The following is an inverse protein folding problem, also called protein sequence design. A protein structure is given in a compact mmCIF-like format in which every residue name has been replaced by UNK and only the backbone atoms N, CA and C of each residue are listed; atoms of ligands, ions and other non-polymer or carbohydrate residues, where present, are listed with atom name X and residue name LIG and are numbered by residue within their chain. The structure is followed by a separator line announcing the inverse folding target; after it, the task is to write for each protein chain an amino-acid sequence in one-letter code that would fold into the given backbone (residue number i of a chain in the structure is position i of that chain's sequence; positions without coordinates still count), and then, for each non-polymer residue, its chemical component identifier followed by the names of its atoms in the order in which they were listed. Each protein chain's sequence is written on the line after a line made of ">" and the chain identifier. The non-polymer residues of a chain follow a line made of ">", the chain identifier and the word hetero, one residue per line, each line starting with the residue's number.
data_IF_294658383667
#
_entry.id   IF_294658383667
#
_cell.length_a   1.000
_cell.length_b   1.000
_cell.length_c   1.000
_cell.angle_alpha   90.00
_cell.angle_beta   90.00
_cell.angle_gamma   90.00
#
_symmetry.space_group_name_H-M   'P 1'
#
loop_
_entity.id
_entity.type
_entity.pdbx_description
1 polymer ?
#
# COMPACT_ATOMS: atom_id res chain seq x y z
N UNK A 1 -3.08 -27.27 -30.50
CA UNK A 1 -1.87 -27.19 -29.74
C UNK A 1 -2.27 -25.40 -28.85
N UNK A 2 -1.95 -25.94 -28.04
CA UNK A 2 -2.33 -24.79 -26.95
C UNK A 2 -1.10 -24.22 -26.92
N UNK A 3 -0.38 -22.90 -27.05
CA UNK A 3 0.73 -22.52 -26.64
C UNK A 3 1.06 -22.33 -25.19
N UNK A 4 1.01 -23.15 -24.23
CA UNK A 4 1.30 -23.02 -22.72
C UNK A 4 2.20 -22.22 -22.65
N UNK A 5 2.85 -20.75 -22.96
CA UNK A 5 3.30 -20.00 -22.61
C UNK A 5 3.65 -19.88 -20.96
N UNK A 6 5.14 -20.76 -20.71
CA UNK A 6 5.34 -21.33 -19.32
C UNK A 6 6.03 -19.60 -18.22
N UNK A 7 5.40 -19.42 -18.50
CA UNK A 7 5.58 -17.69 -17.48
C UNK A 7 5.75 -18.09 -15.57
N UNK A 8 6.58 -18.14 -15.63
CA UNK A 8 7.44 -18.11 -14.40
C UNK A 8 6.52 -17.42 -13.18
N UNK A 9 6.39 -18.14 -12.08
CA UNK A 9 5.71 -17.84 -10.81
C UNK A 9 6.23 -16.30 -10.58
N UNK A 10 6.91 -16.21 -10.42
CA UNK A 10 8.11 -15.18 -10.22
C UNK A 10 7.52 -14.06 -11.03
N UNK A 11 7.84 -13.91 -12.09
CA UNK A 11 6.87 -13.15 -12.97
C UNK A 11 5.36 -12.76 -12.89
N UNK A 12 4.25 -13.82 -12.44
CA UNK A 12 3.23 -13.46 -12.21
C UNK A 12 3.17 -12.81 -10.86
N UNK A 13 3.54 -12.90 -9.72
CA UNK A 13 3.92 -12.23 -8.60
C UNK A 13 4.38 -10.67 -8.99
N UNK A 14 5.64 -10.47 -9.63
CA UNK A 14 6.14 -9.34 -9.68
C UNK A 14 4.77 -8.80 -10.81
N UNK A 15 4.47 -9.35 -11.95
CA UNK A 15 3.35 -8.76 -13.01
C UNK A 15 2.05 -8.21 -11.61
N UNK A 16 1.59 -8.59 -10.86
CA UNK A 16 0.29 -8.54 -9.90
C UNK A 16 0.85 -7.50 -8.88
N UNK A 17 2.15 -7.36 -8.70
CA UNK A 17 2.51 -6.05 -7.51
C UNK A 17 2.66 -5.38 -8.89
N UNK A 18 3.52 -5.35 -9.87
CA UNK A 18 3.27 -3.49 -10.52
C UNK A 18 1.63 -3.40 -11.28
N UNK A 19 0.47 -4.59 -11.63
CA UNK A 19 -0.83 -3.83 -11.57
C UNK A 19 -1.12 -3.20 -10.38
N UNK A 20 -1.04 -3.78 -9.16
CA UNK A 20 -2.07 -3.50 -7.79
C UNK A 20 -0.96 -1.80 -7.43
N UNK A 21 0.09 -1.64 -8.09
CA UNK A 21 0.60 -0.39 -7.61
C UNK A 21 0.00 0.32 -8.64
N UNK A 22 0.17 0.10 -9.72
CA UNK A 22 -0.83 1.17 -11.13
C UNK A 22 -2.45 1.57 -10.40
N UNK A 23 -3.11 0.30 -9.95
CA UNK A 23 -4.12 0.57 -9.80
C UNK A 23 -4.35 0.99 -8.33
N UNK A 24 -3.53 1.21 -7.03
CA UNK A 24 -3.66 2.22 -6.46
C UNK A 24 -3.40 3.24 -6.82
N UNK A 25 -2.06 3.59 -7.66
CA UNK A 25 -1.88 5.05 -7.61
C UNK A 25 -2.99 5.83 -8.27
N UNK A 26 -3.81 4.84 -9.27
CA UNK A 26 -4.73 5.60 -9.96
C UNK A 26 -6.17 5.84 -9.32
N UNK A 27 -6.44 5.18 -7.77
CA UNK A 27 -7.32 4.92 -7.27
C UNK A 27 -7.06 6.92 -6.08
N UNK A 28 -6.00 6.48 -5.79
CA UNK A 28 -5.69 7.57 -5.20
C UNK A 28 -5.45 9.22 -5.66
N UNK A 29 -4.89 8.95 -7.11
CA UNK A 29 -5.16 10.21 -7.79
C UNK A 29 -6.72 10.46 -8.06
N UNK A 30 -7.43 9.62 -8.74
CA UNK A 30 -9.16 9.64 -8.43
C UNK A 30 -9.63 10.05 -7.55
N UNK A 31 -9.44 9.66 -6.29
CA UNK A 31 -10.16 9.98 -5.16
C UNK A 31 -9.19 11.77 -4.70
N UNK A 32 -8.54 11.98 -5.05
CA UNK A 32 -8.09 13.64 -4.78
C UNK A 32 -8.89 14.62 -5.80
N UNK A 33 -8.61 13.87 -7.03
CA UNK A 33 -9.47 14.10 -7.90
C UNK A 33 -11.13 14.75 -7.93
N UNK A 34 -11.89 13.91 -7.39
CA UNK A 34 -12.79 13.79 -6.58
C UNK A 34 -13.30 14.74 -5.37
N UNK A 35 -12.19 14.75 -4.39
CA UNK A 35 -12.09 15.39 -3.13
C UNK A 35 -12.17 17.19 -3.82
N UNK A 36 -11.65 17.66 -4.72
CA UNK A 36 -11.06 19.06 -5.28
C UNK A 36 -12.27 19.26 -5.76
N UNK A 37 -12.93 18.36 -6.66
CA UNK A 37 -13.84 18.64 -7.64
C UNK A 37 -15.22 19.00 -6.40
N UNK A 38 -15.61 17.95 -5.50
CA UNK A 38 -16.36 18.04 -4.67
C UNK A 38 -15.90 19.34 -3.74
N UNK A 39 -15.47 19.60 -3.23
CA UNK A 39 -14.87 20.80 -2.37
C UNK A 39 -15.55 21.74 -3.40
N UNK A 40 -15.06 22.18 -4.78
CA UNK A 40 -15.59 23.29 -5.78
C UNK A 40 -17.26 23.40 -5.86
N UNK A 41 -17.46 21.88 -5.71
CA UNK A 41 -19.28 21.94 -6.50
C UNK A 41 -19.95 22.93 -5.25
N UNK A 42 -19.64 22.55 -3.67
CA UNK A 42 -20.40 23.05 -2.64
C UNK A 42 -19.61 24.51 -2.48
N UNK A 43 -19.27 25.04 -2.95
CA UNK A 43 -18.30 27.00 -2.84
C UNK A 43 -17.73 26.52 -1.37
N UNK A 44 -17.04 25.65 -1.61
CA UNK A 44 -16.12 25.52 -0.08
C UNK A 44 -14.45 26.46 -0.66
N UNK A 45 -13.94 27.03 0.25
CA UNK A 45 -12.07 27.26 -0.31
C UNK A 45 -11.88 25.59 0.17
N UNK A 46 -11.73 24.75 -0.87
CA UNK A 46 -10.88 23.75 -0.40
C UNK A 46 -9.41 23.79 -0.85
N UNK A 47 -9.19 22.57 -0.16
CA UNK A 47 -7.24 22.73 -0.27
C UNK A 47 -6.90 22.70 -1.57
N UNK A 48 -5.94 23.11 -1.82
CA UNK A 48 -5.08 23.29 -3.50
C UNK A 48 -4.77 22.23 -4.22
N UNK A 49 -5.23 22.53 -5.35
CA UNK A 49 -4.79 20.89 -5.92
C UNK A 49 -3.85 19.97 -5.84
N UNK A 50 -2.91 21.13 -6.34
CA UNK A 50 -1.45 20.66 -5.75
C UNK A 50 -1.63 20.01 -4.53
N UNK A 51 -1.98 20.28 -3.70
CA UNK A 51 -1.69 19.70 -2.00
C UNK A 51 -2.43 18.14 -1.97
N UNK A 52 -3.50 18.28 -2.86
CA UNK A 52 -4.08 17.06 -2.42
C UNK A 52 -3.35 16.26 -3.44
N UNK A 53 -2.82 16.22 -4.62
CA UNK A 53 -2.36 15.48 -5.27
C UNK A 53 -0.75 14.87 -4.54
N UNK A 54 -0.37 16.07 -3.63
CA UNK A 54 1.14 15.64 -3.57
C UNK A 54 0.78 14.70 -1.63
N UNK A 55 -0.56 14.99 -1.23
CA UNK A 55 -1.16 14.25 -0.26
C UNK A 55 -1.34 12.69 -0.74
N UNK A 56 -2.22 12.66 -2.11
CA UNK A 56 -2.62 11.27 -2.67
C UNK A 56 -1.31 10.86 -2.80
N UNK A 57 -0.42 11.07 -3.44
CA UNK A 57 0.85 10.47 -3.97
C UNK A 57 1.65 10.00 -2.59
N UNK A 58 1.58 10.83 -1.28
CA UNK A 58 2.52 10.92 -0.21
C UNK A 58 2.11 9.35 0.40
N UNK A 59 0.94 8.76 -0.17
CA UNK A 59 0.28 7.54 0.79
C UNK A 59 0.73 6.45 -0.07
N UNK A 60 1.49 6.53 -1.47
CA UNK A 60 1.98 5.37 -2.28
C UNK A 60 3.16 4.40 -1.17
N UNK A 61 3.91 4.86 -0.49
CA UNK A 61 4.76 3.99 0.52
C UNK A 61 4.04 3.11 1.44
N UNK A 62 3.42 3.59 2.18
CA UNK A 62 2.68 2.97 2.82
C UNK A 62 1.47 1.79 2.53
N UNK A 63 0.77 1.81 1.20
CA UNK A 63 -0.17 1.08 0.52
C UNK A 63 1.09 -0.35 0.00
N UNK A 64 2.40 0.45 -0.66
CA UNK A 64 3.24 -0.61 -1.39
C UNK A 64 3.53 -1.66 -0.27
N UNK A 65 3.88 -1.06 1.43
CA UNK A 65 4.66 -1.94 2.30
C UNK A 65 3.16 -2.59 2.79
N UNK A 66 2.04 -2.42 2.70
CA UNK A 66 1.35 -3.20 3.15
C UNK A 66 1.18 -4.32 2.10
N UNK A 67 1.02 -3.66 1.24
CA UNK A 67 0.70 -4.85 -0.58
C UNK A 67 1.87 -6.13 -0.35
N UNK A 68 2.73 -5.35 -0.05
CA UNK A 68 4.68 -6.16 0.07
C UNK A 68 4.19 -6.77 1.25
N UNK A 69 3.66 -6.68 2.43
CA UNK A 69 3.03 -7.93 3.61
C UNK A 69 2.09 -9.20 2.82
N UNK A 70 1.33 -8.87 2.08
CA UNK A 70 0.29 -9.61 1.67
C UNK A 70 0.99 -10.49 0.58
N UNK A 71 1.81 -9.40 -0.54
CA UNK A 71 3.07 -11.22 -1.35
C UNK A 71 3.82 -11.57 -0.84
N UNK A 72 4.52 -11.53 0.10
CA UNK A 72 5.57 -11.97 1.33
C UNK A 72 4.76 -13.03 1.71
N UNK A 73 3.71 -12.96 2.12
CA UNK A 73 2.74 -13.93 2.73
C UNK A 73 2.28 -15.05 1.91
N UNK A 74 1.98 -14.68 0.13
CA UNK A 74 1.48 -15.61 -0.59
C UNK A 74 2.40 -16.60 -0.83
N UNK A 75 4.10 -15.99 -0.95
CA UNK A 75 5.57 -16.18 -1.38
C UNK A 75 5.43 -17.82 -0.29
N UNK A 76 5.25 -17.21 0.31
CA UNK A 76 5.60 -18.45 1.75
C UNK A 76 4.34 -19.27 1.86
N UNK A 77 3.32 -19.27 1.08
CA UNK A 77 2.56 -20.22 1.19
C UNK A 77 0.81 -19.72 1.56
N UNK A 78 -0.02 -20.71 1.07
CA UNK A 78 -1.66 -20.49 0.83
C UNK A 78 -2.18 -20.11 2.77
N UNK A 79 -1.14 -21.61 3.70
CA UNK A 79 -1.54 -21.57 4.98
C UNK A 79 -0.75 -19.45 5.77
N UNK A 80 -0.13 -18.76 4.85
CA UNK A 80 0.23 -17.05 4.95
C UNK A 80 -0.50 -16.38 4.98
N UNK A 81 -1.12 -16.53 3.85
CA UNK A 81 -2.48 -15.54 3.63
C UNK A 81 -3.48 -14.96 4.30
N UNK A 82 -3.50 -15.72 5.37
CA UNK A 82 -4.56 -15.33 6.45
C UNK A 82 -3.81 -13.80 7.12
N UNK A 83 -2.68 -14.20 7.81
CA UNK A 83 -1.36 -13.10 7.67
C UNK A 83 -1.56 -11.90 7.30
N UNK A 84 -1.53 -12.14 5.49
CA UNK A 84 -1.54 -11.16 4.61
C UNK A 84 -2.76 -9.93 4.57
N UNK A 85 -3.79 -11.31 4.74
CA UNK A 85 -5.02 -9.85 5.12
C UNK A 85 -5.25 -9.49 6.58
N UNK A 86 -4.90 -10.38 8.13
CA UNK A 86 -5.05 -9.24 8.75
C UNK A 86 -3.77 -8.27 8.79
N UNK A 87 -3.09 -8.51 8.16
CA UNK A 87 -2.26 -7.35 8.03
C UNK A 87 -2.78 -5.37 7.26
N UNK A 88 -3.71 -6.20 6.15
CA UNK A 88 -4.51 -5.00 5.61
C UNK A 88 -5.88 -4.89 6.64
N UNK A 89 -6.52 -5.56 7.28
CA UNK A 89 -7.21 -5.42 8.42
C UNK A 89 -7.06 -3.87 9.75
N UNK A 90 -6.01 -4.67 9.58
CA UNK A 90 -5.34 -3.82 11.16
C UNK A 90 -4.43 -2.75 10.25
N UNK A 91 -3.83 -2.48 9.25
CA UNK A 91 -3.38 -1.20 8.97
C UNK A 91 -5.00 0.06 8.53
N UNK A 92 -5.81 -0.46 8.26
CA UNK A 92 -6.92 -0.05 8.08
C UNK A 92 -7.99 0.69 9.80
N UNK A 93 -8.02 -0.10 10.51
CA UNK A 93 -8.15 -0.24 11.82
C UNK A 93 -7.23 0.70 12.74
N UNK A 94 -5.78 0.38 12.54
CA UNK A 94 -4.86 1.12 13.22
C UNK A 94 -4.41 2.42 12.55
N UNK A 95 -4.58 2.78 11.26
CA UNK A 95 -4.25 3.88 10.92
C UNK A 95 -5.54 4.87 10.60
N UNK A 96 -6.07 4.92 9.49
CA UNK A 96 -6.88 5.63 9.38
C UNK A 96 -8.22 6.05 10.67
N UNK A 97 -8.36 4.64 11.28
CA UNK A 97 -9.39 4.63 12.44
C UNK A 97 -8.74 4.62 13.83
N UNK A 98 -7.61 4.31 13.98
CA UNK A 98 -6.99 4.12 15.33
C UNK A 98 -7.14 5.31 16.49
N UNK A 99 -7.32 6.68 15.81
CA UNK A 99 -7.72 7.81 16.88
C UNK A 99 -8.71 7.86 16.78
N UNK A 100 -10.11 7.17 16.34
CA UNK A 100 -11.47 7.30 16.45
C UNK A 100 -11.88 5.85 17.31
N UNK A 101 -11.15 4.89 17.46
CA UNK A 101 -11.36 3.90 18.13
C UNK A 101 -10.73 3.65 19.64
N UNK A 102 -9.79 4.92 19.62
CA UNK A 102 -8.79 5.23 21.16
C UNK A 102 -7.71 4.07 20.97
N UNK A 103 -7.14 3.77 19.76
CA UNK A 103 -5.88 2.60 20.35
C UNK A 103 -4.89 3.05 20.36
N UNK A 104 -3.95 2.90 21.41
CA UNK A 104 -2.87 3.31 22.29
C UNK A 104 -1.63 3.70 21.04
N UNK A 105 -0.90 4.72 21.26
CA UNK A 105 -0.03 5.39 19.84
C UNK A 105 1.17 4.06 19.75
N UNK A 106 1.31 3.54 20.64
CA UNK A 106 2.20 2.23 20.64
C UNK A 106 1.36 1.31 19.18
N UNK A 107 0.58 0.62 19.31
CA UNK A 107 -0.21 0.22 18.73
C UNK A 107 -0.39 0.94 17.34
N UNK A 108 -0.86 1.79 17.18
CA UNK A 108 -0.69 2.89 15.84
C UNK A 108 0.50 2.78 14.97
N UNK A 109 1.36 3.12 15.73
CA UNK A 109 2.59 3.15 15.23
C UNK A 109 3.14 1.59 14.64
N UNK A 110 2.29 0.59 14.56
CA UNK A 110 2.65 -0.66 13.67
C UNK A 110 2.44 -0.23 12.50
N UNK A 111 1.27 -0.06 12.06
CA UNK A 111 0.17 0.40 10.78
C UNK A 111 1.49 1.01 10.32
N UNK A 112 1.35 1.20 8.74
CA UNK A 112 2.62 1.81 7.72
C UNK A 112 1.68 2.97 7.55
N UNK A 113 0.68 3.42 7.25
CA UNK A 113 0.07 4.77 7.29
C UNK A 113 0.29 5.34 8.38
N UNK A 114 0.14 5.41 9.54
CA UNK A 114 0.59 6.02 10.95
C UNK A 114 1.61 7.00 10.48
N UNK A 115 2.61 7.05 9.46
CA UNK A 115 4.12 7.72 9.34
C UNK A 115 3.98 8.49 8.71
N UNK A 116 3.01 8.67 7.39
CA UNK A 116 2.50 9.83 6.37
C UNK A 116 1.75 10.46 7.23
N UNK A 117 2.01 11.51 6.30
CA UNK A 117 0.62 12.72 6.55
C UNK A 117 -0.72 12.44 6.72
N UNK A 118 -1.78 12.65 7.43
CA UNK A 118 -3.19 12.04 6.85
C UNK A 118 -3.52 13.67 6.56
N UNK A 119 -3.09 14.88 6.92
CA UNK A 119 -3.47 15.66 6.37
C UNK A 119 -3.66 16.71 4.79
N UNK A 120 -4.19 17.27 4.31
CA UNK A 120 -3.85 17.81 2.94
C UNK A 120 -2.89 19.10 3.18
N UNK A 121 -1.88 18.88 2.42
CA UNK A 121 -0.97 20.03 2.77
C UNK A 121 -0.08 19.74 3.88
N UNK A 122 -0.09 18.40 4.91
CA UNK A 122 1.38 18.57 5.39
C UNK A 122 2.62 18.66 4.90
N UNK A 123 3.57 18.48 5.06
CA UNK A 123 4.92 18.05 5.31
C UNK A 123 5.06 16.74 4.77
N UNK A 124 5.51 15.97 3.53
CA UNK A 124 6.01 14.91 3.35
C UNK A 124 6.64 14.31 4.28
N UNK A 125 7.12 13.22 5.17
CA UNK A 125 8.12 12.81 6.27
C UNK A 125 8.74 11.82 4.91
N UNK A 126 9.68 12.30 4.28
CA UNK A 126 10.84 11.64 3.43
C UNK A 126 11.56 10.77 4.06
N UNK A 127 11.86 10.89 5.05
CA UNK A 127 12.40 9.58 5.97
C UNK A 127 11.71 8.22 6.02
N UNK A 128 10.32 8.74 6.31
CA UNK A 128 9.28 7.58 6.66
C UNK A 128 8.96 6.87 5.83
N UNK A 129 9.08 7.80 4.41
CA UNK A 129 7.63 7.13 2.95
C UNK A 129 9.71 6.62 2.31
N UNK A 130 11.09 6.82 2.63
CA UNK A 130 11.87 5.74 2.36
C UNK A 130 12.02 3.97 3.16
N UNK A 131 12.00 4.76 4.36
CA UNK A 131 11.97 3.12 4.67
C UNK A 131 10.85 2.11 4.93
N UNK A 132 9.64 2.74 4.41
CA UNK A 132 8.74 2.30 4.13
C UNK A 132 8.90 1.28 2.33
N UNK A 133 9.09 2.16 1.63
CA UNK A 133 9.82 1.83 0.19
C UNK A 133 10.68 0.83 0.23
N UNK A 134 11.74 0.84 1.21
CA UNK A 134 12.87 -0.33 1.28
C UNK A 134 12.22 -1.48 2.04
N UNK A 135 11.75 -1.26 2.83
CA UNK A 135 10.46 -2.40 3.59
C UNK A 135 9.93 -3.44 2.68
N UNK A 136 9.52 -2.52 1.77
CA UNK A 136 8.52 -2.86 0.68
C UNK A 136 9.01 -3.90 -0.06
N UNK A 137 10.02 -3.49 -0.36
CA UNK A 137 11.27 -3.87 -1.70
C UNK A 137 11.38 -5.45 -1.00
N UNK A 138 12.40 -5.46 0.53
CA UNK A 138 12.58 -6.01 1.45
C UNK A 138 11.46 -7.64 1.27
N UNK A 139 10.35 -7.09 1.51
CA UNK A 139 9.16 -8.17 1.86
C UNK A 139 9.09 -9.51 0.18
N UNK A 140 8.81 -8.05 -0.46
CA UNK A 140 8.83 -8.54 -2.35
C UNK A 140 10.10 -9.12 -2.56
N UNK A 141 11.36 -9.35 -2.42
CA UNK A 141 12.27 -10.03 -2.64
C UNK A 141 12.21 -11.03 -1.68
N UNK A 142 12.39 -11.09 -0.90
CA UNK A 142 12.17 -12.10 0.88
C UNK A 142 10.88 -13.63 -0.21
N UNK A 143 9.90 -12.36 -0.35
CA UNK A 143 8.44 -13.10 -1.06
C UNK A 143 8.18 -14.08 -2.19
N UNK A 144 9.57 -13.13 -2.84
CA UNK A 144 9.98 -13.97 -4.77
C UNK A 144 10.75 -15.21 -4.41
N UNK A 145 11.23 -14.79 -3.24
CA UNK A 145 12.93 -16.28 -3.00
C UNK A 145 11.98 -17.45 -2.44
N UNK A 146 11.13 -17.38 -1.62
CA UNK A 146 10.33 -18.07 -0.84
C UNK A 146 9.45 -18.91 -2.12
N UNK A 147 9.06 -17.95 -2.77
CA UNK A 147 8.21 -18.85 -4.21
C UNK A 147 8.97 -19.35 -5.14
N UNK A 148 10.01 -18.83 -5.06
CA UNK A 148 11.30 -19.73 -5.95
C UNK A 148 10.86 -21.29 -5.47
N UNK A 149 11.90 -21.42 -4.09
CA UNK A 149 11.91 -22.48 -3.57
C UNK A 149 10.89 -23.58 -3.84
N UNK A 150 9.39 -23.23 -3.34
CA UNK A 150 8.35 -24.11 -3.64
C UNK A 150 8.63 -24.67 -4.93
N UNK A 151 8.64 -23.89 -6.31
CA UNK A 151 8.63 -24.52 -7.35
C UNK A 151 9.53 -25.41 -7.72
N UNK A 152 10.54 -25.72 -6.88
CA UNK A 152 11.85 -26.74 -6.89
C UNK A 152 11.63 -28.20 -6.14
N UNK A 153 10.64 -28.25 -5.77
CA UNK A 153 10.25 -29.48 -4.69
C UNK A 153 8.78 -30.17 -5.58
#
# INVERSE_FOLDING_TARGET
>A
MLLATAVSPVSRLLAAAATATVTATLVLLLAGVGLVTGAAAVGGDGPGVVDVLVGAVSQLPATLAVAAIVYAAYGFGSRWIAVGWAAVVLDLLLGPLGTLIGAPQWLRDTAPHTHLPADVGAPVPLTAAFILIVVATALLTTGSWALRRRDLV
#
